data_IF_244818730719
#
_entry.id   IF_244818730719
#
_cell.length_a   1.000
_cell.length_b   1.000
_cell.length_c   1.000
_cell.angle_alpha   90.00
_cell.angle_beta   90.00
_cell.angle_gamma   90.00
#
_symmetry.space_group_name_H-M   'P 1'
#
loop_
_entity.id
_entity.type
_entity.pdbx_description
1 polymer ?
#
# COMPACT_ATOMS: atom_id res chain seq x y z
N UNK A 1 6.60 -8.50 0.30
CA UNK A 1 5.30 -8.58 -0.43
C UNK A 1 4.22 -8.15 0.28
N UNK A 2 3.14 -7.97 -0.96
CA UNK A 2 1.98 -7.69 -0.07
C UNK A 2 1.51 -8.16 1.47
N UNK A 3 1.33 -9.72 1.19
CA UNK A 3 1.24 -9.86 2.65
C UNK A 3 2.19 -9.56 4.27
N UNK A 4 3.23 -9.24 3.80
CA UNK A 4 4.00 -8.87 5.12
C UNK A 4 3.79 -7.24 5.29
N UNK A 5 3.04 -6.49 4.06
CA UNK A 5 2.70 -5.41 4.12
C UNK A 5 1.59 -4.88 4.97
N UNK A 6 0.66 -6.31 4.70
CA UNK A 6 -0.70 -6.04 5.71
C UNK A 6 -0.27 -6.44 7.08
N UNK A 7 0.49 -7.64 7.09
CA UNK A 7 1.36 -7.74 8.33
C UNK A 7 1.90 -6.51 9.34
N UNK A 8 2.42 -5.38 8.56
CA UNK A 8 3.15 -3.94 9.00
C UNK A 8 2.09 -3.11 9.26
N UNK A 9 1.00 -3.54 8.52
CA UNK A 9 -0.39 -2.16 8.90
C UNK A 9 -0.71 -2.32 10.36
N UNK A 10 -1.05 -3.92 10.27
CA UNK A 10 -1.69 -4.75 11.91
C UNK A 10 -0.60 -4.16 13.07
N UNK A 11 0.46 -4.23 13.03
CA UNK A 11 1.21 -3.72 14.14
C UNK A 11 1.35 -1.99 14.16
N UNK A 12 1.27 -1.33 12.89
CA UNK A 12 1.93 -0.18 13.12
C UNK A 12 0.48 0.95 13.06
N UNK A 13 -0.73 0.18 12.79
CA UNK A 13 -1.99 0.85 13.05
C UNK A 13 -1.88 2.29 12.83
N UNK A 14 -1.62 2.67 11.16
CA UNK A 14 -1.54 3.72 11.25
C UNK A 14 -3.11 4.34 10.40
N UNK A 15 -3.16 5.72 10.48
CA UNK A 15 -4.29 5.91 9.54
C UNK A 15 -4.78 6.21 8.22
N UNK A 16 -3.35 6.13 8.00
CA UNK A 16 -3.00 6.15 6.13
C UNK A 16 -2.42 5.47 5.72
N UNK A 17 -2.11 4.40 4.72
CA UNK A 17 -1.03 3.93 4.05
C UNK A 17 -1.17 3.89 2.89
N UNK A 18 0.54 4.34 2.27
CA UNK A 18 0.88 4.77 0.77
C UNK A 18 1.88 3.57 0.33
N UNK A 19 0.93 2.84 -0.63
CA UNK A 19 1.74 1.50 -1.18
C UNK A 19 2.84 2.22 -2.14
N UNK A 20 3.98 1.27 -1.81
CA UNK A 20 5.41 2.16 -2.97
C UNK A 20 6.28 0.73 -3.11
N UNK A 21 6.63 1.29 -4.36
CA UNK A 21 8.32 0.31 -4.43
C UNK A 21 7.82 -1.20 -4.87
N UNK A 22 6.40 -0.98 -6.22
CA UNK A 22 6.14 -2.06 -7.01
C UNK A 22 6.02 -1.36 -8.24
N UNK A 23 6.00 -2.37 -9.03
CA UNK A 23 5.79 -2.28 -10.57
C UNK A 23 7.06 -1.01 -11.27
N UNK A 24 8.24 -1.11 -10.47
CA UNK A 24 9.47 -0.50 -11.39
C UNK A 24 10.30 -1.10 -12.03
N UNK A 25 10.30 -2.42 -11.75
CA UNK A 25 10.60 -4.16 -12.22
C UNK A 25 9.53 -4.91 -12.76
N UNK A 26 10.58 -5.91 -13.57
CA UNK A 26 8.85 -6.82 -14.08
C UNK A 26 9.04 -7.96 -12.44
N UNK A 27 10.28 -7.86 -12.27
CA UNK A 27 10.23 -8.72 -10.76
C UNK A 27 9.93 -8.87 -10.06
N UNK A 28 9.54 -7.36 -9.43
CA UNK A 28 8.15 -6.63 -8.32
C UNK A 28 7.33 -6.24 -8.54
N UNK A 29 6.84 -6.78 -9.88
CA UNK A 29 5.44 -6.38 -10.75
C UNK A 29 3.96 -6.98 -9.37
N UNK A 30 3.24 -5.93 -8.52
CA UNK A 30 2.18 -6.20 -7.96
C UNK A 30 1.22 -6.04 -7.90
N UNK A 31 -0.31 -5.83 -7.59
CA UNK A 31 -1.48 -5.05 -7.64
C UNK A 31 -1.45 -4.43 -5.81
N UNK A 32 -1.19 -3.19 -6.05
CA UNK A 32 -1.29 -2.32 -4.92
C UNK A 32 -3.18 -2.09 -4.79
N UNK A 33 -4.08 -2.89 -5.57
CA UNK A 33 -5.48 -2.85 -5.10
C UNK A 33 -5.39 -4.18 -4.71
N UNK A 34 -4.62 -5.03 -3.83
CA UNK A 34 -5.20 -6.18 -4.07
C UNK A 34 -4.46 -5.78 -2.01
N UNK A 35 -3.49 -5.01 -1.61
CA UNK A 35 -2.98 -4.56 -0.79
C UNK A 35 -4.17 -3.75 0.09
N UNK A 36 -5.22 -2.58 -0.96
CA UNK A 36 -5.83 -2.06 -0.33
C UNK A 36 -7.06 -3.02 0.13
N UNK A 37 -7.68 -3.85 -0.64
CA UNK A 37 -8.12 -4.67 -0.32
C UNK A 37 -7.57 -6.04 1.28
N UNK A 38 -6.83 -6.29 1.21
CA UNK A 38 -6.61 -6.86 2.58
C UNK A 38 -5.87 -5.66 3.43
N UNK A 39 -5.74 -4.72 3.75
CA UNK A 39 -5.89 -3.73 4.68
C UNK A 39 -7.48 -3.20 5.11
N UNK A 40 -7.88 -3.31 4.34
CA UNK A 40 -9.59 -3.51 4.69
C UNK A 40 -9.90 -1.92 5.52
N UNK A 41 -10.46 -2.26 6.36
CA UNK A 41 -10.96 -0.99 7.54
C UNK A 41 -9.62 -0.88 8.43
N UNK A 42 -8.27 -1.54 8.52
CA UNK A 42 -7.37 -1.37 9.31
C UNK A 42 -6.84 0.10 9.16
N UNK A 43 -6.89 0.86 8.02
CA UNK A 43 -5.77 1.89 7.72
C UNK A 43 -6.30 2.19 5.93
N UNK A 44 -6.82 3.54 5.85
CA UNK A 44 -6.97 4.01 4.80
C UNK A 44 -6.18 4.32 3.48
N UNK A 45 -5.83 2.99 2.67
CA UNK A 45 -4.81 2.69 1.98
C UNK A 45 -5.36 3.76 0.45
N UNK A 46 -4.20 4.78 0.44
CA UNK A 46 -3.94 5.70 -0.86
C UNK A 46 -3.24 5.48 -1.90
N UNK A 47 -3.50 4.76 -2.93
CA UNK A 47 -2.47 4.40 -4.36
C UNK A 47 -2.73 5.35 -4.70
N UNK A 48 -0.60 6.16 -5.26
CA UNK A 48 -0.64 7.43 -6.13
C UNK A 48 -0.20 6.79 -7.35
N UNK A 49 -0.33 7.41 -7.99
CA UNK A 49 0.75 7.80 -9.26
C UNK A 49 1.54 8.27 -9.28
N UNK A 50 3.07 7.89 -10.06
CA UNK A 50 4.03 8.62 -9.93
C UNK A 50 3.85 10.33 -10.43
N UNK A 51 4.16 11.09 -9.32
CA UNK A 51 4.08 12.67 -10.03
C UNK A 51 2.57 13.22 -9.19
N UNK A 52 1.45 11.93 -8.65
CA UNK A 52 0.42 12.28 -7.71
C UNK A 52 0.85 13.23 -6.25
N UNK A 53 0.21 13.74 -5.68
CA UNK A 53 0.19 14.45 -4.15
C UNK A 53 -0.72 13.76 -3.66
N UNK A 54 -0.23 14.00 -1.90
CA UNK A 54 -1.52 13.22 -1.08
C UNK A 54 -0.92 14.61 -0.06
N UNK A 55 -2.05 15.61 0.64
CA UNK A 55 -2.02 16.32 1.88
C UNK A 55 -2.82 15.83 3.11
N UNK A 56 -1.69 16.10 3.92
CA UNK A 56 -3.21 15.49 5.31
C UNK A 56 -4.20 16.53 5.56
#
# INVERSE_FOLDING_TARGET
GITEAVKAVEFLNPTYVIPMHYGTFPLIETNPEELKKRVGEMAKVVILKPGEKFEL
#
